data_IF_453253190410
#
_entry.id   IF_453253190410
#
_cell.length_a   1.000
_cell.length_b   1.000
_cell.length_c   1.000
_cell.angle_alpha   90.00
_cell.angle_beta   90.00
_cell.angle_gamma   90.00
#
_symmetry.space_group_name_H-M   'P 1'
#
loop_
_entity.id
_entity.type
_entity.pdbx_description
1 polymer ?
#
# COMPACT_ATOMS: atom_id res chain seq x y z
N UNK A 1 -12.26 9.36 8.73
CA UNK A 1 -12.80 8.27 7.73
C UNK A 1 -13.83 7.26 9.15
N UNK A 2 -14.41 7.08 8.20
CA UNK A 2 -15.58 6.23 8.80
C UNK A 2 -15.42 4.80 8.23
N UNK A 3 -14.87 4.88 7.57
CA UNK A 3 -14.99 3.19 6.87
C UNK A 3 -14.36 2.64 8.14
N UNK A 4 -14.41 1.51 7.75
CA UNK A 4 -13.83 0.33 8.36
C UNK A 4 -11.91 0.46 8.48
N UNK A 5 -11.77 1.35 9.65
CA UNK A 5 -10.45 1.04 9.24
C UNK A 5 -9.93 0.55 10.05
N UNK A 6 -10.40 -1.09 10.52
CA UNK A 6 -9.95 -1.73 11.60
C UNK A 6 -9.31 -3.10 10.56
N UNK A 7 -8.20 -3.16 10.85
CA UNK A 7 -7.61 -4.34 10.30
C UNK A 7 -8.15 -5.84 11.15
N UNK A 8 -7.96 -6.93 10.33
CA UNK A 8 -8.20 -8.06 10.51
C UNK A 8 -7.08 -8.47 11.79
N UNK A 9 -7.60 -9.85 12.49
CA UNK A 9 -7.25 -9.63 13.45
C UNK A 9 -5.38 -10.55 13.00
N UNK A 10 -5.01 -10.82 12.16
CA UNK A 10 -4.11 -11.78 11.10
C UNK A 10 -3.20 -9.41 10.95
N UNK A 11 -4.14 -9.66 10.10
CA UNK A 11 -3.35 -8.18 9.32
C UNK A 11 -2.65 -7.26 10.85
N UNK A 12 -3.43 -7.38 12.01
CA UNK A 12 -2.74 -6.69 13.19
C UNK A 12 -1.48 -7.59 13.52
N UNK A 13 -1.51 -8.48 13.97
CA UNK A 13 -0.58 -9.57 13.55
C UNK A 13 0.93 -8.81 13.22
N UNK A 14 0.42 -9.36 11.78
CA UNK A 14 1.53 -8.70 10.81
C UNK A 14 1.82 -7.31 10.88
N UNK A 15 1.10 -6.37 11.51
CA UNK A 15 1.48 -5.07 11.36
C UNK A 15 2.51 -5.13 12.56
N UNK A 16 2.62 -5.99 13.52
CA UNK A 16 3.39 -6.24 15.00
C UNK A 16 4.67 -6.37 14.49
N UNK A 17 4.33 -7.59 13.63
CA UNK A 17 5.77 -8.04 13.02
C UNK A 17 6.77 -6.99 12.40
N UNK A 18 5.92 -6.65 11.51
CA UNK A 18 6.91 -5.38 10.17
C UNK A 18 7.44 -4.10 11.58
N UNK A 19 6.34 -3.91 12.31
CA UNK A 19 7.01 -2.96 13.46
C UNK A 19 7.98 -2.99 14.29
N UNK A 20 8.21 -4.48 14.55
CA UNK A 20 9.18 -4.72 15.14
C UNK A 20 10.97 -4.86 13.94
N UNK A 21 10.15 -5.52 13.14
CA UNK A 21 11.64 -5.17 11.86
C UNK A 21 11.76 -4.16 11.70
N UNK A 22 10.98 -3.03 11.81
CA UNK A 22 11.47 -2.03 11.40
C UNK A 22 12.32 -1.00 12.25
N UNK A 23 12.11 -1.07 13.32
CA UNK A 23 12.68 -0.39 14.71
C UNK A 23 14.14 -1.01 14.94
N UNK A 24 14.04 -2.09 13.96
CA UNK A 24 15.97 -2.84 13.78
C UNK A 24 16.64 -2.45 12.98
N UNK A 25 16.27 -1.26 11.95
CA UNK A 25 16.70 -0.53 10.87
C UNK A 25 17.05 0.56 10.93
N UNK A 26 19.03 0.70 10.47
CA UNK A 26 19.21 2.22 10.52
C UNK A 26 18.24 3.40 10.13
N UNK A 27 18.53 4.21 10.26
CA UNK A 27 17.51 5.45 9.94
C UNK A 27 17.60 5.74 8.14
N UNK A 28 18.98 5.53 7.71
CA UNK A 28 18.72 5.22 6.14
C UNK A 28 18.55 4.06 5.51
N UNK A 29 18.36 3.01 6.34
CA UNK A 29 17.44 1.91 6.07
C UNK A 29 15.93 1.98 5.99
N UNK A 30 15.85 2.51 6.72
CA UNK A 30 14.29 3.04 7.05
C UNK A 30 13.64 3.86 6.31
N UNK A 31 14.26 4.65 5.89
CA UNK A 31 14.12 6.01 4.85
C UNK A 31 13.85 5.23 3.65
N UNK A 32 15.31 4.42 2.88
CA UNK A 32 14.92 3.70 1.80
C UNK A 32 13.77 2.77 1.72
N UNK A 33 13.01 2.19 3.06
CA UNK A 33 12.17 1.26 3.20
C UNK A 33 10.70 1.85 2.64
N UNK A 34 10.84 3.54 3.47
CA UNK A 34 9.66 4.33 3.70
C UNK A 34 9.30 4.64 1.61
N UNK A 35 9.95 4.50 1.19
CA UNK A 35 10.09 4.94 -0.33
C UNK A 35 9.86 4.11 -1.32
N UNK A 36 10.42 2.96 -0.67
CA UNK A 36 9.85 1.61 -1.56
C UNK A 36 8.71 1.27 -1.28
N UNK A 37 7.86 1.45 -0.11
CA UNK A 37 6.77 1.32 -0.02
C UNK A 37 5.74 2.30 -0.22
N UNK A 38 5.96 3.70 -0.34
CA UNK A 38 5.05 4.42 -1.40
C UNK A 38 5.58 4.27 -2.58
N UNK A 39 6.14 3.46 -3.25
CA UNK A 39 6.62 3.33 -5.01
C UNK A 39 5.51 1.70 -5.09
N UNK A 40 5.70 1.09 -4.26
CA UNK A 40 4.56 -0.31 -3.86
C UNK A 40 2.80 -0.05 -4.70
N UNK A 41 2.74 1.34 -3.18
CA UNK A 41 1.62 1.73 -3.11
C UNK A 41 1.20 2.57 -4.86
N UNK A 42 1.97 3.07 -5.04
CA UNK A 42 1.38 3.95 -6.39
C UNK A 42 1.19 2.48 -7.38
N UNK A 43 2.35 1.49 -7.36
CA UNK A 43 1.98 0.49 -8.77
C UNK A 43 1.24 0.01 -8.33
N UNK A 44 0.56 -0.56 -7.44
CA UNK A 44 -0.68 -1.62 -7.30
C UNK A 44 -1.92 -0.43 -7.48
N UNK A 45 -1.57 1.08 -7.42
CA UNK A 45 -3.08 1.77 -7.45
C UNK A 45 -3.06 1.53 -9.01
N UNK A 46 -1.77 1.89 -9.76
CA UNK A 46 -1.80 1.76 -10.69
C UNK A 46 -2.55 0.56 -11.58
N UNK A 47 -1.93 -0.40 -10.90
CA UNK A 47 -2.43 -2.06 -11.43
C UNK A 47 -4.32 -2.50 -11.05
N UNK A 48 -4.62 -1.64 -10.05
CA UNK A 48 -5.87 -1.77 -9.74
C UNK A 48 -6.84 -0.91 -11.41
N UNK A 49 -6.17 0.19 -11.32
CA UNK A 49 -6.72 0.74 -12.51
C UNK A 49 -7.44 -0.13 -13.77
N UNK A 50 -5.60 -0.68 -13.88
CA UNK A 50 -6.06 -1.30 -15.53
C UNK A 50 -6.67 -2.41 -15.01
N UNK A 51 -6.97 -3.19 -13.95
CA UNK A 51 -7.62 -4.54 -13.81
C UNK A 51 -9.43 -3.57 -14.04
N UNK A 52 -9.67 -2.70 -13.34
CA UNK A 52 -10.76 -2.50 -13.66
C UNK A 52 -11.46 -1.76 -14.95
N UNK A 53 -10.47 -1.29 -15.87
CA UNK A 53 -10.56 -1.00 -17.16
C UNK A 53 -10.98 -2.38 -18.18
N UNK A 54 -9.79 -3.44 -17.73
CA UNK A 54 -9.79 -4.84 -18.69
C UNK A 54 -11.23 -5.51 -18.44
N UNK A 55 -11.61 -5.34 -16.91
CA UNK A 55 -12.61 -6.15 -16.59
C UNK A 55 -14.13 -5.49 -16.95
N UNK A 56 -14.06 -4.04 -16.94
CA UNK A 56 -15.79 -3.67 -16.90
C UNK A 56 -15.30 -2.58 -18.07
N UNK A 57 -14.27 -2.39 -18.72
CA UNK A 57 -14.22 -1.44 -19.53
C UNK A 57 -14.80 -0.04 -19.06
N UNK A 58 -14.15 0.04 -18.12
CA UNK A 58 -14.72 1.24 -17.71
C UNK A 58 -12.98 2.01 -17.58
N UNK A 59 -13.66 3.16 -18.41
CA UNK A 59 -12.23 4.01 -18.59
C UNK A 59 -12.03 4.85 -17.26
N UNK A 60 -11.59 4.69 -17.08
CA UNK A 60 -11.85 5.27 -15.87
C UNK A 60 -10.51 6.26 -16.12
N UNK A 61 -10.82 7.29 -15.78
CA UNK A 61 -10.12 8.98 -15.87
C UNK A 61 -8.94 8.64 -14.45
N UNK A 62 -7.74 8.48 -15.25
CA UNK A 62 -6.64 8.42 -14.41
C UNK A 62 -6.79 9.58 -13.25
N UNK A 63 -6.76 9.39 -12.49
CA UNK A 63 -6.72 9.85 -10.80
C UNK A 63 -5.83 10.82 -11.15
N UNK A 64 -4.54 10.70 -11.79
CA UNK A 64 -3.43 11.62 -11.19
C UNK A 64 -4.17 12.75 -12.30
N UNK A 65 -4.90 12.57 -12.68
CA UNK A 65 -5.23 13.50 -13.87
C UNK A 65 -5.34 14.98 -13.30
#
# INVERSE_FOLDING_TARGET
MKYSEQLSLEQEFNLRIFADQVRTLSPEQATDLSIELYRTMMLKDKLYEELLQDYWGINSTPLSA
#
